data_IF_903496233225
#
_entry.id   IF_903496233225
#
_cell.length_a   1.000
_cell.length_b   1.000
_cell.length_c   1.000
_cell.angle_alpha   90.00
_cell.angle_beta   90.00
_cell.angle_gamma   90.00
#
_symmetry.space_group_name_H-M   'P 1'
#
loop_
_entity.id
_entity.type
_entity.pdbx_description
1 polymer ?
#
# COMPACT_ATOMS: atom_id res chain seq x y z
N UNK A 1 1.07 13.81 2.08
CA UNK A 1 -0.50 14.33 1.36
C UNK A 1 -1.21 13.36 2.03
N UNK A 2 -2.61 13.66 2.86
CA UNK A 2 -3.81 12.25 3.05
C UNK A 2 -5.02 13.18 3.57
N UNK A 3 -5.77 13.77 2.01
CA UNK A 3 -6.86 14.60 2.18
C UNK A 3 -8.03 13.43 1.92
N UNK A 4 -9.41 13.83 2.48
CA UNK A 4 -10.44 13.51 2.71
C UNK A 4 -10.82 13.17 1.11
N UNK A 5 -10.81 14.19 0.37
CA UNK A 5 -11.05 13.81 -0.87
C UNK A 5 -9.97 12.65 -2.23
N UNK A 6 -8.84 12.40 -1.45
CA UNK A 6 -7.80 11.57 -1.76
C UNK A 6 -8.51 10.27 -1.56
N UNK A 7 -8.99 10.02 -0.22
CA UNK A 7 -9.62 9.05 0.37
C UNK A 7 -10.72 8.42 -0.56
N UNK A 8 -11.54 9.40 -0.67
CA UNK A 8 -12.86 9.06 -1.91
C UNK A 8 -12.72 8.73 -3.29
N UNK A 9 -11.05 8.96 -3.33
CA UNK A 9 -10.62 7.85 -4.77
C UNK A 9 -10.47 6.64 -4.97
N UNK A 10 -9.99 6.04 -3.50
CA UNK A 10 -9.14 4.83 -3.59
C UNK A 10 -9.60 4.17 -3.95
N UNK A 11 -9.31 2.96 -4.61
CA UNK A 11 -10.13 1.85 -5.31
C UNK A 11 -9.52 0.72 -5.03
N UNK A 12 -8.36 0.78 -5.08
CA UNK A 12 -7.77 -0.82 -4.10
C UNK A 12 -6.80 -0.20 -3.43
N UNK A 13 -6.31 -1.68 -2.36
CA UNK A 13 -5.31 -1.01 -1.30
C UNK A 13 -4.82 -2.50 -0.87
N UNK A 14 -3.51 -2.77 -1.34
CA UNK A 14 -2.64 -3.76 -1.18
C UNK A 14 -1.80 -3.41 0.14
N UNK A 15 -1.37 -4.57 0.82
CA UNK A 15 -0.56 -4.69 1.89
C UNK A 15 0.38 -5.82 1.53
N UNK A 16 1.30 -5.20 1.18
CA UNK A 16 2.37 -6.70 0.25
C UNK A 16 3.22 -7.27 1.43
N UNK A 17 3.63 -8.24 0.80
CA UNK A 17 4.39 -9.03 1.85
C UNK A 17 5.79 -9.76 1.46
N UNK A 18 6.55 -10.42 1.62
CA UNK A 18 7.94 -11.16 1.19
C UNK A 18 7.14 -12.22 1.21
N UNK A 19 7.94 -13.12 0.34
CA UNK A 19 7.61 -14.79 0.52
C UNK A 19 7.97 -15.72 1.71
N UNK A 20 9.05 -15.08 2.47
CA UNK A 20 9.42 -15.27 3.32
C UNK A 20 10.38 -13.96 4.04
N UNK A 21 10.89 -14.58 5.81
CA UNK A 21 11.05 -13.35 6.53
C UNK A 21 12.72 -13.13 5.92
N UNK A 22 13.10 -13.75 5.28
CA UNK A 22 14.82 -13.92 5.48
C UNK A 22 14.63 -12.99 3.91
N UNK A 23 13.79 -13.10 2.69
CA UNK A 23 14.05 -12.00 1.58
C UNK A 23 13.09 -11.16 1.76
N UNK A 24 13.10 -10.15 3.18
CA UNK A 24 12.80 -9.04 3.58
C UNK A 24 13.80 -8.28 3.68
N UNK A 25 13.70 -7.21 2.82
CA UNK A 25 14.68 -5.91 2.54
C UNK A 25 14.35 -4.64 3.52
N UNK A 26 12.97 -4.91 4.22
CA UNK A 26 12.71 -3.86 5.05
C UNK A 26 12.21 -4.69 6.25
N UNK A 27 11.87 -4.02 7.39
CA UNK A 27 11.00 -5.04 8.30
C UNK A 27 9.39 -4.71 8.38
N UNK A 28 8.97 -3.24 7.86
CA UNK A 28 7.97 -2.79 7.31
C UNK A 28 7.49 -3.79 5.56
N UNK A 29 5.87 -3.97 5.73
CA UNK A 29 5.67 -4.34 4.84
C UNK A 29 4.84 -2.92 3.97
N UNK A 30 5.82 -2.98 2.71
CA UNK A 30 4.48 -1.75 1.84
C UNK A 30 3.22 -1.62 1.80
N UNK A 31 2.95 -0.68 1.26
CA UNK A 31 1.31 -0.84 0.98
C UNK A 31 1.26 0.33 -0.01
N UNK A 32 0.83 -0.50 -1.24
CA UNK A 32 -0.23 0.35 -2.52
C UNK A 32 -1.18 0.48 -2.60
N UNK A 33 -1.91 1.52 -2.72
CA UNK A 33 -3.33 2.08 -2.97
C UNK A 33 -3.40 2.61 -4.68
N UNK A 34 -4.11 2.12 -5.08
CA UNK A 34 -4.88 2.38 -6.34
C UNK A 34 -5.39 3.33 -6.35
N UNK A 35 -5.41 4.74 -7.12
CA UNK A 35 -6.80 5.46 -7.55
C UNK A 35 -7.19 5.64 -8.58
N UNK A 36 -8.68 6.02 -8.67
CA UNK A 36 -9.54 6.44 -9.96
C UNK A 36 -9.58 7.73 -10.37
N UNK A 37 -9.32 8.03 -11.13
CA UNK A 37 -9.54 9.49 -11.81
C UNK A 37 -10.82 9.74 -12.26
#
# INVERSE_FOLDING_TARGET
MATGGLAGRAAEAVVERAPSYDKRWSDHAPVTVCYDF
#
